data_IF_035495713089
#
_entry.id   IF_035495713089
#
_cell.length_a   1.000
_cell.length_b   1.000
_cell.length_c   1.000
_cell.angle_alpha   90.00
_cell.angle_beta   90.00
_cell.angle_gamma   90.00
#
_symmetry.space_group_name_H-M   'P 1'
#
loop_
_entity.id
_entity.type
_entity.pdbx_description
1 polymer ?
#
# COMPACT_ATOMS: atom_id res chain seq x y z
N UNK A 1 -15.57 14.50 -19.24
CA UNK A 1 -16.05 12.85 -19.09
C UNK A 1 -15.64 12.09 -18.32
N UNK A 2 -16.11 12.16 -17.02
CA UNK A 2 -16.18 11.15 -16.50
C UNK A 2 -16.56 10.07 -16.73
N UNK A 3 -15.50 8.90 -16.81
CA UNK A 3 -16.34 7.43 -17.42
C UNK A 3 -16.60 6.86 -16.19
N UNK A 4 -18.12 6.60 -16.46
CA UNK A 4 -18.52 5.64 -15.13
C UNK A 4 -17.67 4.26 -15.50
N UNK A 5 -16.38 4.10 -14.18
CA UNK A 5 -15.70 2.78 -14.13
C UNK A 5 -16.55 2.02 -14.16
N UNK A 6 -17.06 0.97 -15.45
CA UNK A 6 -17.48 -0.29 -15.10
C UNK A 6 -16.56 -0.90 -14.07
N UNK A 7 -16.75 -1.19 -12.82
CA UNK A 7 -16.36 -1.96 -11.60
C UNK A 7 -15.33 -3.40 -12.21
N UNK A 8 -14.07 -3.20 -12.19
CA UNK A 8 -13.15 -4.09 -12.84
C UNK A 8 -13.42 -5.55 -11.71
N UNK A 9 -14.07 -6.03 -11.85
CA UNK A 9 -13.89 -7.17 -10.67
C UNK A 9 -12.51 -7.94 -11.00
N UNK A 10 -11.99 -8.23 -9.89
CA UNK A 10 -10.48 -8.91 -9.99
C UNK A 10 -11.15 -10.30 -9.27
N UNK A 11 -11.25 -11.12 -10.44
CA UNK A 11 -11.41 -12.31 -9.73
C UNK A 11 -9.51 -12.79 -9.32
N UNK A 12 -9.66 -12.88 -8.40
CA UNK A 12 -8.56 -13.67 -7.54
C UNK A 12 -8.70 -15.36 -7.02
N UNK A 13 -7.93 -16.13 -7.98
CA UNK A 13 -7.96 -17.20 -7.19
C UNK A 13 -6.71 -17.69 -6.57
N UNK A 14 -6.92 -17.68 -5.18
CA UNK A 14 -5.97 -18.01 -3.93
C UNK A 14 -5.84 -19.67 -4.72
N UNK A 15 -4.39 -19.43 -4.79
CA UNK A 15 -3.79 -21.16 -5.22
C UNK A 15 -2.75 -21.63 -4.03
N UNK A 16 -2.87 -20.75 -2.82
CA UNK A 16 -1.96 -21.23 -1.74
C UNK A 16 -2.47 -20.50 -0.45
N UNK A 17 -2.48 -20.80 0.92
CA UNK A 17 -3.09 -20.31 1.89
C UNK A 17 -1.65 -19.19 2.30
N UNK A 18 -2.52 -17.80 2.71
CA UNK A 18 -1.42 -16.81 3.67
C UNK A 18 -0.97 -17.68 4.51
N UNK A 19 0.29 -17.53 4.25
CA UNK A 19 1.39 -17.86 5.44
C UNK A 19 2.07 -16.61 5.89
N UNK A 20 2.65 -16.54 7.61
CA UNK A 20 3.44 -15.53 7.56
C UNK A 20 4.79 -16.00 7.51
N UNK A 21 5.96 -15.32 6.99
CA UNK A 21 7.41 -15.38 6.26
C UNK A 21 8.00 -14.44 7.63
N UNK A 22 8.22 -15.60 8.61
CA UNK A 22 9.68 -15.22 9.43
C UNK A 22 10.84 -14.62 8.86
N UNK A 23 11.71 -13.86 9.36
CA UNK A 23 13.08 -13.91 9.13
C UNK A 23 13.94 -15.29 8.64
N UNK A 24 14.82 -15.06 8.27
CA UNK A 24 15.10 -16.16 7.51
C UNK A 24 16.54 -16.41 8.37
N UNK A 25 16.53 -15.55 9.43
CA UNK A 25 17.98 -16.23 11.14
C UNK A 25 17.52 -15.25 11.92
N UNK A 26 18.13 -15.47 13.17
CA UNK A 26 17.64 -14.70 14.53
C UNK A 26 17.93 -13.62 14.68
N UNK A 27 16.72 -12.78 14.79
CA UNK A 27 16.92 -11.24 14.58
C UNK A 27 17.09 -10.69 16.10
N UNK A 28 17.24 -9.64 16.39
CA UNK A 28 17.41 -9.12 18.09
C UNK A 28 16.06 -8.82 18.42
N UNK A 29 15.79 -9.47 19.90
CA UNK A 29 13.97 -9.70 20.04
C UNK A 29 13.71 -8.29 21.17
N UNK A 30 12.76 -8.23 21.15
CA UNK A 30 12.28 -6.58 22.17
C UNK A 30 11.39 -5.61 21.65
N UNK A 31 11.63 -4.37 22.52
CA UNK A 31 10.72 -3.52 21.98
C UNK A 31 11.59 -2.53 21.14
N UNK A 32 11.19 -2.36 19.70
CA UNK A 32 11.69 -1.47 18.83
C UNK A 32 10.95 -0.11 19.06
N UNK A 33 11.85 1.24 19.59
CA UNK A 33 11.06 2.47 19.67
C UNK A 33 11.00 3.45 18.19
N UNK A 34 9.69 3.82 17.79
CA UNK A 34 9.81 4.61 16.97
C UNK A 34 9.92 5.91 17.13
N UNK A 35 10.12 6.83 16.24
CA UNK A 35 10.80 8.09 16.46
C UNK A 35 9.33 9.27 16.46
N UNK A 36 9.62 10.58 17.29
CA UNK A 36 8.73 11.43 17.28
C UNK A 36 7.45 11.27 16.26
N UNK A 37 8.48 11.59 14.96
CA UNK A 37 7.61 11.78 13.60
C UNK A 37 6.69 10.20 13.28
N UNK A 38 7.08 9.27 13.51
CA UNK A 38 6.39 8.18 13.84
C UNK A 38 4.89 7.78 14.81
N UNK A 39 5.39 8.66 15.42
CA UNK A 39 4.02 8.94 16.89
C UNK A 39 2.95 9.66 16.07
N UNK A 40 2.78 10.76 15.02
CA UNK A 40 1.88 11.51 14.98
C UNK A 40 1.75 11.07 13.64
N UNK A 41 2.01 10.07 12.43
CA UNK A 41 1.06 9.49 11.11
C UNK A 41 1.38 8.30 11.30
N UNK A 42 0.47 7.91 12.28
CA UNK A 42 0.48 6.17 11.69
C UNK A 42 -0.38 5.98 10.72
N UNK A 43 -0.33 5.98 9.18
CA UNK A 43 -0.85 5.39 8.73
C UNK A 43 -1.03 4.36 7.43
N UNK A 44 -1.59 3.37 7.56
CA UNK A 44 -1.19 1.92 6.71
C UNK A 44 -1.21 2.39 5.19
N UNK A 45 -0.23 2.24 4.52
CA UNK A 45 -0.35 2.40 3.70
C UNK A 45 -0.58 1.19 2.43
N UNK A 46 -1.75 0.55 1.85
CA UNK A 46 -2.38 -0.53 0.97
C UNK A 46 -1.78 -0.36 -0.13
N UNK A 47 -0.91 -0.94 -1.37
CA UNK A 47 -0.45 -1.05 -2.36
C UNK A 47 -0.85 -2.47 -2.94
N UNK A 48 -0.85 -2.47 -4.42
CA UNK A 48 -1.69 -3.81 -4.73
C UNK A 48 -0.07 -3.49 -6.35
N UNK A 49 0.68 -4.32 -6.83
CA UNK A 49 1.25 -4.36 -7.88
C UNK A 49 0.72 -5.64 -8.59
N UNK A 50 0.49 -5.29 -10.15
CA UNK A 50 -0.12 -6.37 -11.05
C UNK A 50 1.18 -6.68 -12.21
N UNK A 51 2.00 -7.58 -12.03
CA UNK A 51 2.62 -8.21 -13.49
C UNK A 51 1.84 -8.95 -14.20
N UNK A 52 3.10 -8.62 -15.31
CA UNK A 52 2.26 -9.08 -16.52
C UNK A 52 2.69 -11.20 -16.26
N UNK A 53 2.03 -11.57 -16.55
CA UNK A 53 2.33 -13.06 -16.31
C UNK A 53 3.66 -13.35 -17.31
N UNK A 54 4.67 -14.08 -16.89
CA UNK A 54 5.74 -15.09 -18.09
C UNK A 54 4.63 -16.24 -18.80
N UNK A 55 5.45 -16.05 -20.34
CA UNK A 55 4.42 -17.00 -21.05
C UNK A 55 4.86 -18.51 -20.33
N UNK A 56 5.61 -18.75 -20.37
CA UNK A 56 6.01 -20.32 -19.54
C UNK A 56 5.17 -20.19 -17.62
N UNK A 57 4.06 -20.33 -17.53
CA UNK A 57 3.61 -20.47 -16.66
C UNK A 57 3.97 -21.39 -15.27
N UNK A 58 4.94 -21.15 -14.74
CA UNK A 58 5.01 -21.85 -13.69
C UNK A 58 5.23 -20.82 -12.35
N UNK A 59 4.04 -20.04 -11.91
CA UNK A 59 3.37 -19.19 -10.78
C UNK A 59 4.20 -19.74 -9.60
N UNK A 60 4.15 -21.21 -9.46
CA UNK A 60 4.56 -21.87 -7.91
C UNK A 60 6.35 -21.49 -8.00
N UNK A 61 7.04 -20.86 -9.01
CA UNK A 61 8.40 -19.87 -8.70
C UNK A 61 8.55 -18.54 -8.18
N UNK A 62 7.22 -18.07 -8.56
CA UNK A 62 7.40 -16.45 -8.57
C UNK A 62 7.01 -16.72 -6.64
N UNK A 63 6.09 -17.54 -6.67
CA UNK A 63 5.79 -17.33 -5.17
C UNK A 63 6.96 -17.45 -4.00
N UNK A 64 7.73 -18.48 -4.33
CA UNK A 64 9.11 -19.23 -3.43
C UNK A 64 9.87 -18.16 -3.46
N UNK A 65 10.23 -17.18 -4.85
CA UNK A 65 11.72 -16.32 -4.86
C UNK A 65 11.03 -15.24 -3.88
N UNK A 66 9.74 -14.86 -3.86
CA UNK A 66 8.90 -13.35 -3.31
C UNK A 66 9.02 -14.08 -1.85
N UNK A 67 8.93 -15.01 -1.30
CA UNK A 67 8.76 -15.53 -0.16
C UNK A 67 10.68 -15.98 0.31
N UNK A 68 11.16 -15.98 -0.04
CA UNK A 68 12.64 -16.45 0.37
C UNK A 68 13.20 -14.95 0.05
N UNK A 69 12.86 -14.30 -0.29
CA UNK A 69 13.41 -12.72 -0.62
C UNK A 69 12.99 -12.00 0.24
N UNK A 70 11.81 -12.21 1.15
CA UNK A 70 11.78 -11.74 2.04
C UNK A 70 11.98 -11.73 3.42
N UNK A 71 11.50 -13.32 3.39
CA UNK A 71 12.84 -13.90 4.95
C UNK A 71 14.40 -13.38 4.90
N UNK A 72 15.05 -13.16 3.79
CA UNK A 72 16.00 -12.44 3.89
C UNK A 72 16.15 -11.68 4.48
N UNK A 73 15.41 -10.66 3.71
CA UNK A 73 15.36 -9.26 4.20
C UNK A 73 14.95 -8.62 5.23
N UNK A 74 14.32 -9.30 5.81
CA UNK A 74 13.11 -9.58 7.06
C UNK A 74 14.72 -9.69 8.28
N UNK A 75 15.83 -10.30 7.69
CA UNK A 75 16.66 -10.04 8.93
C UNK A 75 17.69 -8.71 9.14
N UNK A 76 17.76 -8.03 8.05
CA UNK A 76 18.47 -6.65 8.27
C UNK A 76 17.07 -6.03 8.41
N UNK A 77 15.97 -6.07 8.39
CA UNK A 77 14.71 -4.92 8.70
C UNK A 77 13.86 -5.99 9.61
N UNK A 78 14.43 -6.29 10.71
CA UNK A 78 13.73 -6.89 11.63
C UNK A 78 12.35 -6.22 12.39
N UNK A 79 12.06 -5.38 12.33
CA UNK A 79 11.05 -4.74 12.56
C UNK A 79 9.91 -4.69 11.90
N UNK A 80 10.20 -4.83 10.68
CA UNK A 80 8.83 -5.38 9.74
C UNK A 80 8.24 -6.67 10.11
N UNK A 81 8.85 -7.81 10.90
CA UNK A 81 7.90 -8.69 11.52
C UNK A 81 7.57 -8.67 12.12
N UNK A 82 7.46 -7.53 13.33
CA UNK A 82 7.13 -7.12 14.40
C UNK A 82 5.33 -6.93 14.65
N UNK A 83 5.44 -6.55 15.57
CA UNK A 83 3.89 -5.91 16.07
C UNK A 83 3.73 -4.46 16.40
N UNK A 84 3.01 -3.71 15.93
CA UNK A 84 2.66 -2.77 16.60
C UNK A 84 1.85 -2.49 17.66
N UNK A 85 2.20 -2.12 18.97
CA UNK A 85 1.59 -2.30 20.03
C UNK A 85 2.11 -0.59 20.69
N UNK A 86 1.13 -0.22 21.94
CA UNK A 86 1.37 0.50 22.71
C UNK A 86 2.39 0.55 23.97
N UNK A 87 3.34 1.23 24.08
CA UNK A 87 4.11 1.05 25.70
C UNK A 87 3.69 1.45 26.71
N UNK A 88 3.77 1.43 28.11
CA UNK A 88 3.21 1.88 28.79
C UNK A 88 3.34 3.14 29.01
N UNK A 89 3.75 4.28 28.26
CA UNK A 89 4.11 5.52 28.40
C UNK A 89 2.95 6.02 27.38
N UNK A 90 2.08 5.57 26.61
CA UNK A 90 1.37 4.82 25.62
C UNK A 90 2.20 5.81 24.33
N UNK A 91 2.85 5.56 23.98
CA UNK A 91 3.97 6.03 23.12
C UNK A 91 4.03 3.98 21.60
N UNK A 92 3.85 4.17 20.63
CA UNK A 92 3.84 3.89 19.77
C UNK A 92 5.41 3.07 19.98
N UNK A 93 5.39 1.72 19.62
CA UNK A 93 6.66 1.17 19.60
C UNK A 93 6.33 -0.15 18.33
N UNK A 94 7.56 -1.08 18.00
CA UNK A 94 7.22 -2.42 17.84
C UNK A 94 7.86 -3.40 18.32
N UNK A 95 6.97 -4.59 18.93
CA UNK A 95 7.34 -5.88 19.47
C UNK A 95 7.82 -6.70 18.40
N UNK A 96 9.57 -6.63 18.76
CA UNK A 96 9.94 -7.79 17.28
C UNK A 96 10.22 -8.84 18.14
N UNK A 97 8.89 -10.09 17.61
CA UNK A 97 8.80 -11.10 18.16
C UNK A 97 9.77 -12.54 17.26
N UNK A 98 10.27 -11.89 16.21
CA UNK A 98 10.41 -12.79 15.27
C UNK A 98 9.54 -13.68 14.49
N UNK A 99 7.95 -13.48 14.81
CA UNK A 99 7.33 -14.86 14.27
C UNK A 99 7.12 -14.34 13.03
N UNK A 100 7.07 -13.28 12.28
CA UNK A 100 7.15 -13.30 10.73
C UNK A 100 6.28 -12.11 10.47
N UNK A 101 5.86 -11.15 9.32
CA UNK A 101 5.03 -10.13 8.97
C UNK A 101 3.62 -11.17 8.87
N UNK A 102 2.97 -9.79 9.58
CA UNK A 102 1.61 -9.64 9.27
C UNK A 102 0.45 -9.00 9.46
N UNK A 103 0.18 -8.00 8.29
CA UNK A 103 -0.61 -6.70 8.53
C UNK A 103 -1.76 -6.76 9.64
N UNK A 104 -2.03 -6.34 10.32
CA UNK A 104 -3.05 -6.00 11.27
C UNK A 104 -3.04 -5.03 12.23
N UNK A 105 -3.42 -3.76 11.94
CA UNK A 105 -4.28 -2.72 12.39
C UNK A 105 -4.52 -1.55 11.38
N UNK A 106 -5.78 -1.62 11.29
CA UNK A 106 -6.20 0.04 10.61
C UNK A 106 -6.32 1.21 11.60
N UNK A 107 -5.35 2.23 11.66
CA UNK A 107 -5.89 3.11 12.52
C UNK A 107 -6.82 4.22 11.91
N UNK A 108 -7.86 4.29 12.62
CA UNK A 108 -9.12 5.20 11.70
C UNK A 108 -8.36 6.87 12.07
N UNK A 109 -8.90 7.28 11.02
CA UNK A 109 -8.62 8.89 10.63
C UNK A 109 -9.80 9.95 10.51
N UNK A 110 -10.97 9.62 10.96
CA UNK A 110 -11.97 9.68 10.76
C UNK A 110 -12.01 11.03 10.77
N UNK A 111 -12.84 12.12 10.16
CA UNK A 111 -12.83 13.26 10.02
C UNK A 111 -11.76 14.46 9.34
N UNK A 112 -11.15 13.68 8.59
CA UNK A 112 -9.63 13.97 8.22
C UNK A 112 -9.48 14.41 6.86
N UNK A 113 -9.59 15.28 6.13
CA UNK A 113 -9.31 14.89 4.63
C UNK A 113 -7.93 14.16 4.20
N UNK A 114 -7.20 13.66 4.18
CA UNK A 114 -5.97 13.48 3.40
C UNK A 114 -5.71 14.12 2.35
N UNK A 115 -4.91 15.10 2.23
CA UNK A 115 -4.11 14.90 0.65
C UNK A 115 -2.53 14.94 0.52
N UNK A 116 -2.32 13.88 -0.08
CA UNK A 116 -1.33 13.62 -0.11
C UNK A 116 -0.88 13.53 -1.49
N UNK A 117 0.78 14.22 -2.10
CA UNK A 117 1.21 13.63 -3.58
C UNK A 117 2.40 12.98 -3.40
N UNK A 118 2.22 11.70 -4.08
CA UNK A 118 2.92 10.29 -4.00
C UNK A 118 3.26 10.36 -5.77
N UNK A 119 3.19 11.47 -6.32
CA UNK A 119 3.62 11.84 -8.03
C UNK A 119 4.73 11.02 -8.02
N UNK A 120 5.71 11.52 -7.40
CA UNK A 120 7.76 11.58 -6.80
C UNK A 120 7.91 9.84 -6.58
N UNK A 121 7.12 9.01 -5.85
CA UNK A 121 7.16 7.77 -5.57
C UNK A 121 7.56 7.09 -7.10
N UNK A 122 8.50 6.27 -7.13
CA UNK A 122 8.91 5.60 -8.47
C UNK A 122 8.20 4.11 -8.54
N UNK A 123 7.00 4.29 -8.14
CA UNK A 123 5.67 2.98 -7.67
C UNK A 123 5.41 2.21 -8.73
N UNK A 124 6.38 2.67 -10.74
CA UNK A 124 6.50 1.79 -11.19
C UNK A 124 7.65 1.82 -11.66
N UNK A 125 8.56 1.69 -10.79
CA UNK A 125 9.80 0.96 -10.99
C UNK A 125 10.03 -0.36 -10.38
N UNK A 126 8.89 -0.90 -9.38
CA UNK A 126 9.15 -2.04 -9.28
C UNK A 126 9.59 -3.46 -10.15
N UNK A 127 10.92 -3.85 -10.07
CA UNK A 127 11.36 -4.72 -10.64
C UNK A 127 11.83 -5.80 -10.00
N UNK A 128 11.01 -6.82 -10.51
CA UNK A 128 11.35 -8.24 -9.35
C UNK A 128 12.55 -9.29 -10.96
N UNK A 129 12.47 -9.22 -12.14
CA UNK A 129 13.30 -9.60 -12.83
C UNK A 129 12.03 -10.15 -13.70
N UNK A 130 10.77 -10.02 -13.81
CA UNK A 130 9.14 -10.23 -13.88
C UNK A 130 9.28 -8.44 -15.28
N UNK A 131 10.25 -7.71 -15.21
CA UNK A 131 9.96 -6.17 -15.85
C UNK A 131 8.61 -5.59 -15.15
N UNK A 132 8.61 -4.63 -15.47
CA UNK A 132 7.96 -3.25 -14.36
C UNK A 132 6.75 -3.91 -14.55
N UNK A 133 5.70 -3.44 -13.67
CA UNK A 133 4.40 -3.78 -12.98
C UNK A 133 3.55 -2.95 -14.43
N UNK A 134 2.24 -3.68 -14.94
CA UNK A 134 1.57 -3.38 -15.85
C UNK A 134 0.89 -2.28 -15.03
N UNK A 135 0.21 -2.48 -14.03
CA UNK A 135 -0.66 -1.48 -12.76
C UNK A 135 -0.17 -1.61 -11.67
N UNK A 136 -0.14 -0.02 -11.16
CA UNK A 136 0.22 -0.41 -9.32
C UNK A 136 -0.81 0.92 -8.86
N UNK A 137 -0.82 0.28 -7.36
CA UNK A 137 -2.38 1.07 -6.79
C UNK A 137 -2.43 0.96 -5.50
N UNK A 138 -2.92 1.88 -4.52
CA UNK A 138 -3.57 1.69 -3.39
C UNK A 138 -4.38 0.78 -3.34
N UNK A 139 -4.70 -0.58 -2.39
CA UNK A 139 -6.06 -1.87 -2.32
C UNK A 139 -7.24 -1.34 -1.77
N UNK A 140 -7.01 0.14 -1.40
CA UNK A 140 -7.99 0.39 -0.72
C UNK A 140 -7.90 2.23 -0.66
N UNK A 141 -8.57 2.87 -0.77
CA UNK A 141 -8.51 4.52 -0.31
C UNK A 141 -7.97 3.87 1.14
N UNK A 142 -7.64 4.88 1.99
CA UNK A 142 -7.17 5.13 3.50
C UNK A 142 -8.53 5.62 3.93
N UNK A 143 -9.61 6.52 3.61
CA UNK A 143 -10.80 7.06 4.25
C UNK A 143 -11.63 7.44 3.25
N UNK A 144 -12.87 7.83 3.78
CA UNK A 144 -14.18 8.18 2.68
C UNK A 144 -13.43 9.86 2.39
N UNK A 145 -12.58 10.36 3.02
CA UNK A 145 -12.55 11.68 2.18
C UNK A 145 -10.79 11.55 1.96
N UNK A 146 -10.49 11.63 1.12
CA UNK A 146 -8.71 11.50 0.49
C UNK A 146 -8.34 11.99 -1.09
N UNK A 147 -7.36 13.00 -1.25
CA UNK A 147 -7.25 12.96 -2.47
C UNK A 147 -5.64 12.37 -2.53
N UNK A 148 -5.28 11.63 -3.62
CA UNK A 148 -4.24 10.68 -3.83
C UNK A 148 -4.09 11.17 -5.17
N UNK A 149 -2.48 11.86 -5.29
CA UNK A 149 -1.74 11.87 -6.42
C UNK A 149 -0.53 11.15 -6.96
N UNK A 150 -1.34 9.90 -7.91
CA UNK A 150 -0.34 9.44 -8.44
C UNK A 150 0.73 9.67 -9.79
N UNK A 151 1.79 8.94 -9.76
CA UNK A 151 2.59 8.96 -10.67
C UNK A 151 2.20 7.52 -11.78
N UNK A 152 1.68 8.27 -12.87
CA UNK A 152 1.46 7.43 -14.07
C UNK A 152 2.86 7.16 -15.36
N UNK A 153 2.83 6.22 -15.26
CA UNK A 153 3.93 5.96 -16.46
C UNK A 153 3.94 7.11 -17.77
N UNK A 154 4.99 7.35 -18.77
CA UNK A 154 5.01 8.37 -18.86
C UNK A 154 4.48 10.00 -19.15
N UNK A 155 4.67 10.13 -18.03
CA UNK A 155 4.71 12.00 -17.07
C UNK A 155 3.41 12.13 -16.74
N UNK A 156 2.18 11.47 -16.67
CA UNK A 156 0.90 11.91 -16.28
C UNK A 156 0.26 11.75 -15.02
N UNK A 157 -0.05 12.27 -14.36
CA UNK A 157 -0.93 11.90 -13.01
C UNK A 157 -2.18 11.50 -13.02
N UNK A 158 -1.98 10.53 -12.11
CA UNK A 158 -3.55 9.77 -11.70
C UNK A 158 -3.60 10.17 -10.46
N UNK A 159 -4.94 11.04 -10.21
CA UNK A 159 -5.26 11.45 -9.16
C UNK A 159 -6.69 10.13 -8.38
N UNK A 160 -6.81 10.03 -7.29
CA UNK A 160 -8.16 9.53 -6.46
C UNK A 160 -8.29 10.07 -5.95
N UNK A 161 -9.73 10.42 -5.62
CA UNK A 161 -10.58 11.21 -4.89
C UNK A 161 -11.30 10.47 -4.21
N UNK A 162 -11.97 10.53 -3.23
CA UNK A 162 -12.95 10.36 -2.23
C UNK A 162 -13.34 11.52 -1.46
N UNK A 163 -14.39 11.84 -1.66
CA UNK A 163 -15.19 12.60 -0.85
C UNK A 163 -16.74 11.89 -0.65
N UNK A 164 -17.83 12.53 0.21
CA UNK A 164 -18.92 12.46 0.73
C UNK A 164 -19.70 12.47 -0.96
N UNK A 165 -20.71 11.68 -0.91
CA UNK A 165 -21.33 11.42 -2.51
C UNK A 165 -21.65 13.12 -2.59
N UNK A 166 -22.44 13.82 -1.97
CA UNK A 166 -22.88 14.95 -2.37
C UNK A 166 -21.64 15.92 -2.66
N UNK A 167 -20.78 16.17 -2.28
CA UNK A 167 -19.35 17.06 -2.24
C UNK A 167 -19.15 16.42 -3.68
N UNK A 168 -18.87 15.18 -3.37
CA UNK A 168 -18.32 14.34 -5.17
C UNK A 168 -19.11 15.15 -6.42
N UNK A 169 -20.35 15.40 -5.85
CA UNK A 169 -21.56 15.36 -6.96
C UNK A 169 -21.23 17.12 -7.17
N UNK A 170 -20.57 18.09 -5.91
CA UNK A 170 -20.75 19.66 -6.33
C UNK A 170 -19.31 19.77 -7.56
N UNK A 171 -18.13 18.86 -6.58
CA UNK A 171 -16.82 18.57 -7.26
C UNK A 171 -16.75 18.64 -8.47
N UNK A 172 -17.62 17.68 -9.01
CA UNK A 172 -17.83 17.10 -10.47
C UNK A 172 -18.47 18.51 -11.68
N UNK A 173 -19.68 19.56 -10.67
CA UNK A 173 -20.06 20.11 -11.46
C UNK A 173 -19.02 21.46 -11.61
N UNK A 174 -18.26 21.73 -11.05
CA UNK A 174 -17.31 22.87 -11.03
C UNK A 174 -15.79 22.21 -12.15
N UNK A 175 -16.31 20.96 -11.69
CA UNK A 175 -14.97 20.63 -12.75
C UNK A 175 -15.18 21.11 -14.26
N UNK A 176 -16.41 20.77 -14.35
CA UNK A 176 -17.16 20.49 -15.75
C UNK A 176 -17.12 22.44 -15.92
N UNK A 177 -17.68 23.02 -15.25
CA UNK A 177 -17.37 24.92 -15.53
C UNK A 177 -16.01 25.01 -15.89
N UNK A 178 -15.35 24.52 -15.25
CA UNK A 178 -13.80 24.93 -15.37
C UNK A 178 -13.15 24.54 -16.44
N UNK A 179 -13.55 23.63 -17.08
CA UNK A 179 -13.28 22.50 -18.46
C UNK A 179 -14.31 23.68 -19.67
N UNK A 180 -15.02 23.80 -18.96
CA UNK A 180 -15.99 24.48 -20.56
C UNK A 180 -15.54 25.82 -20.46
N UNK A 181 -14.65 26.53 -19.24
CA UNK A 181 -14.42 27.60 -19.25
C UNK A 181 -12.54 28.23 -20.02
N UNK A 182 -12.16 26.70 -20.34
CA UNK A 182 -10.77 26.91 -20.75
C UNK A 182 -10.12 26.43 -22.20
#
# INVERSE_FOLDING_TARGET
MVQETVPVELRIRQRVEPSLVPPAEQTPNGLYYLSNLDQNIAVIVQTVYLFRAAADNDSSSSFDVLRESLAKVLVAYYPLAGRLTMSGEGKLIVDCTGEGAATRARPSLASTLLVTAWSRLPFDAADFGWGPPAACGPAALPEREVALFLSCGGGGVRVLLGLPPAAMAEFQRIVDEVVDAA
#
